data_IF_760794135844
#
_entry.id   IF_760794135844
#
_cell.length_a   1.000
_cell.length_b   1.000
_cell.length_c   1.000
_cell.angle_alpha   90.00
_cell.angle_beta   90.00
_cell.angle_gamma   90.00
#
_symmetry.space_group_name_H-M   'P 1'
#
loop_
_entity.id
_entity.type
_entity.pdbx_description
1 polymer ?
#
# COMPACT_ATOMS: atom_id res chain seq x y z
N UNK A 1 -59.22 41.46 22.12
CA UNK A 1 -57.35 41.35 22.34
C UNK A 1 -57.28 39.85 21.87
N UNK A 2 -57.69 38.87 23.02
CA UNK A 2 -57.34 37.42 22.82
C UNK A 2 -57.49 37.29 20.90
N UNK A 3 -58.75 37.55 20.38
CA UNK A 3 -58.94 37.14 18.64
C UNK A 3 -57.85 37.80 17.58
N UNK A 4 -57.21 38.91 17.98
CA UNK A 4 -56.34 39.22 17.42
C UNK A 4 -55.15 38.85 17.34
N UNK A 5 -54.54 38.59 18.87
CA UNK A 5 -53.17 37.59 19.35
C UNK A 5 -53.36 36.16 18.48
N UNK A 6 -54.51 35.64 18.53
CA UNK A 6 -54.57 34.64 17.89
C UNK A 6 -54.34 34.47 16.24
N UNK A 7 -54.69 35.36 16.03
CA UNK A 7 -54.74 35.65 14.31
C UNK A 7 -53.27 35.92 13.77
N UNK A 8 -52.38 37.00 14.71
CA UNK A 8 -50.93 37.13 14.53
C UNK A 8 -50.17 35.69 14.83
N UNK A 9 -50.23 35.13 15.78
CA UNK A 9 -49.85 33.59 16.08
C UNK A 9 -50.33 32.72 14.98
N UNK A 10 -51.20 32.70 14.47
CA UNK A 10 -51.61 32.17 13.21
C UNK A 10 -50.92 32.01 11.90
N UNK A 11 -50.67 33.87 11.68
CA UNK A 11 -50.35 34.50 10.57
C UNK A 11 -48.67 34.14 10.42
N UNK A 12 -47.70 33.98 11.53
CA UNK A 12 -46.87 33.75 12.01
C UNK A 12 -46.29 32.06 11.95
N UNK A 13 -47.15 31.46 12.61
CA UNK A 13 -47.21 30.01 11.96
C UNK A 13 -47.03 29.63 10.46
N UNK A 14 -48.07 30.37 9.75
CA UNK A 14 -48.15 29.84 8.44
C UNK A 14 -46.53 30.51 7.55
N UNK A 15 -46.72 31.73 7.87
CA UNK A 15 -45.24 32.20 7.78
C UNK A 15 -44.08 31.17 8.25
N UNK A 16 -43.47 30.59 8.64
CA UNK A 16 -42.66 29.58 9.19
C UNK A 16 -42.83 28.61 8.38
N UNK A 17 -44.14 28.02 8.17
CA UNK A 17 -44.15 26.44 6.87
C UNK A 17 -43.52 27.13 5.76
N UNK A 18 -44.26 28.02 5.43
CA UNK A 18 -43.87 28.44 4.04
C UNK A 18 -42.35 28.51 4.02
N UNK A 19 -41.49 29.41 4.91
CA UNK A 19 -39.90 29.62 4.76
C UNK A 19 -39.57 27.91 4.72
N UNK A 20 -40.03 27.23 5.83
CA UNK A 20 -39.06 25.96 5.89
C UNK A 20 -39.68 24.75 4.58
N UNK A 21 -40.78 25.37 3.62
CA UNK A 21 -41.17 24.64 2.64
C UNK A 21 -40.23 25.35 1.58
N UNK A 22 -40.45 26.18 1.32
CA UNK A 22 -39.15 27.05 0.34
C UNK A 22 -37.59 26.73 0.53
N UNK A 23 -37.30 26.25 1.61
CA UNK A 23 -35.80 26.30 2.04
C UNK A 23 -36.00 24.52 1.62
N UNK A 24 -36.99 23.52 1.74
CA UNK A 24 -36.75 22.01 1.31
C UNK A 24 -36.76 22.27 0.01
N UNK A 25 -37.34 22.91 -0.66
CA UNK A 25 -37.22 23.25 -2.66
C UNK A 25 -36.15 23.86 -2.82
N UNK A 26 -35.51 24.88 -2.21
CA UNK A 26 -33.97 24.87 -2.44
C UNK A 26 -32.91 23.74 -2.31
N UNK A 27 -32.98 22.91 -1.18
CA UNK A 27 -32.22 21.63 -0.99
C UNK A 27 -32.27 20.69 -1.74
N UNK A 28 -34.15 19.95 -2.55
CA UNK A 28 -34.03 19.48 -3.43
C UNK A 28 -33.76 19.79 -4.42
N UNK A 29 -34.34 20.83 -5.08
CA UNK A 29 -33.28 21.34 -6.66
C UNK A 29 -31.72 21.38 -6.32
N UNK A 30 -31.14 22.05 -5.52
CA UNK A 30 -29.73 21.60 -4.93
C UNK A 30 -29.01 19.98 -5.04
N UNK A 31 -30.27 19.05 -4.35
CA UNK A 31 -29.62 17.99 -4.58
C UNK A 31 -29.88 17.56 -5.73
N UNK A 32 -30.83 17.85 -6.49
CA UNK A 32 -31.04 17.02 -7.89
C UNK A 32 -30.34 17.63 -8.92
N UNK A 33 -29.09 18.97 -8.67
CA UNK A 33 -28.05 19.20 -10.04
C UNK A 33 -27.29 18.27 -9.20
N UNK A 34 -26.47 18.11 -7.84
CA UNK A 34 -25.28 17.30 -7.95
C UNK A 34 -25.79 15.81 -8.32
N UNK A 35 -26.96 15.24 -8.46
CA UNK A 35 -26.87 13.78 -8.86
C UNK A 35 -26.92 13.79 -10.47
N UNK A 36 -27.22 15.18 -10.95
CA UNK A 36 -27.33 15.21 -12.54
C UNK A 36 -25.56 15.01 -12.81
N UNK A 37 -24.78 15.61 -12.39
CA UNK A 37 -23.10 15.62 -12.21
C UNK A 37 -22.66 14.81 -11.85
N UNK A 38 -23.24 13.69 -11.23
CA UNK A 38 -22.52 12.38 -10.67
C UNK A 38 -22.74 11.26 -11.78
N UNK A 39 -24.39 11.43 -11.97
CA UNK A 39 -24.67 10.60 -13.36
C UNK A 39 -23.94 10.70 -14.73
N UNK A 40 -23.45 12.12 -15.06
CA UNK A 40 -22.70 12.45 -16.40
C UNK A 40 -21.37 11.95 -16.11
N UNK A 41 -20.61 11.93 -15.03
CA UNK A 41 -19.57 11.41 -14.65
C UNK A 41 -19.69 10.03 -14.22
N UNK A 42 -20.74 9.25 -14.22
CA UNK A 42 -20.52 7.81 -14.31
C UNK A 42 -20.94 7.28 -15.87
N UNK A 43 -21.86 7.92 -16.58
CA UNK A 43 -21.52 7.67 -17.93
C UNK A 43 -20.16 8.34 -18.68
N UNK A 44 -19.74 8.96 -18.57
CA UNK A 44 -18.01 9.07 -18.98
C UNK A 44 -17.11 8.14 -18.56
N UNK A 45 -17.41 7.42 -17.15
CA UNK A 45 -16.22 6.69 -17.05
C UNK A 45 -16.63 5.48 -17.32
N UNK A 46 -18.06 5.01 -17.36
CA UNK A 46 -18.64 3.59 -18.10
C UNK A 46 -18.27 3.53 -19.69
N UNK A 47 -18.58 5.09 -20.24
CA UNK A 47 -17.99 4.83 -22.25
C UNK A 47 -16.12 4.54 -21.91
N UNK A 48 -15.37 5.60 -21.28
CA UNK A 48 -14.21 5.18 -20.61
C UNK A 48 -13.87 3.55 -20.46
N UNK A 49 -14.78 2.79 -20.07
CA UNK A 49 -14.74 1.57 -19.68
C UNK A 49 -15.04 0.50 -20.50
N UNK A 50 -15.84 0.67 -21.57
CA UNK A 50 -16.26 0.00 -22.55
C UNK A 50 -15.29 0.54 -23.72
N UNK A 51 -14.38 1.48 -24.10
CA UNK A 51 -13.56 1.52 -24.91
C UNK A 51 -12.23 0.38 -24.43
N UNK A 52 -11.97 0.41 -22.96
CA UNK A 52 -10.64 -0.47 -22.85
C UNK A 52 -11.24 -1.77 -23.22
N UNK A 53 -12.55 -2.59 -23.11
CA UNK A 53 -12.94 -3.24 -23.06
C UNK A 53 -13.03 -4.15 -24.63
N UNK A 54 -13.15 -2.89 -25.46
CA UNK A 54 -13.06 -3.53 -26.87
C UNK A 54 -11.50 -3.20 -27.26
N UNK A 55 -10.51 -2.76 -27.07
CA UNK A 55 -8.98 -2.55 -26.93
C UNK A 55 -8.66 -3.97 -26.77
N UNK A 56 -9.31 -4.48 -25.02
CA UNK A 56 -8.40 -5.44 -25.09
C UNK A 56 -9.39 -6.65 -25.72
N UNK A 57 -10.03 -6.54 -26.62
CA UNK A 57 -10.96 -7.35 -27.25
C UNK A 57 -10.21 -7.50 -28.54
N UNK A 58 -9.55 -6.97 -29.04
CA UNK A 58 -8.30 -6.64 -30.57
C UNK A 58 -7.03 -7.32 -30.27
N UNK A 59 -6.39 -6.73 -28.76
CA UNK A 59 -5.11 -6.92 -28.16
C UNK A 59 -5.23 -8.64 -28.52
N UNK A 60 -6.54 -9.62 -27.71
CA UNK A 60 -6.41 -10.97 -27.64
C UNK A 60 -6.53 -11.61 -28.86
N UNK A 61 -7.42 -10.63 -30.37
CA UNK A 61 -6.99 -11.03 -31.61
C UNK A 61 -5.58 -11.27 -32.04
N UNK A 62 -4.99 -10.06 -31.83
CA UNK A 62 -3.88 -10.07 -31.81
C UNK A 62 -2.83 -10.94 -31.33
N UNK A 63 -3.17 -11.42 -30.03
CA UNK A 63 -2.03 -12.57 -29.29
C UNK A 63 -2.39 -13.77 -30.18
N UNK A 64 -3.74 -13.99 -30.63
CA UNK A 64 -3.95 -15.24 -31.37
C UNK A 64 -3.02 -15.35 -32.66
N UNK A 65 -3.30 -14.52 -33.31
CA UNK A 65 -2.76 -14.20 -34.75
C UNK A 65 -0.86 -14.52 -34.53
N UNK A 66 -0.58 -13.70 -33.65
CA UNK A 66 1.04 -13.76 -33.05
C UNK A 66 1.27 -15.07 -32.67
N UNK A 67 0.52 -16.23 -32.09
CA UNK A 67 0.67 -17.47 -31.18
C UNK A 67 1.15 -18.29 -32.61
N UNK A 68 -0.22 -17.74 -33.48
CA UNK A 68 -0.49 -18.74 -34.48
C UNK A 68 1.28 -18.94 -35.20
N UNK A 69 1.62 -17.25 -36.02
CA UNK A 69 2.76 -17.10 -36.10
C UNK A 69 3.81 -17.76 -35.97
N UNK A 70 3.76 -17.37 -34.55
CA UNK A 70 5.20 -17.72 -33.61
C UNK A 70 5.37 -19.44 -34.36
N UNK A 71 3.84 -20.28 -33.65
CA UNK A 71 4.58 -21.70 -34.90
C UNK A 71 4.63 -22.07 -35.36
N UNK A 72 4.72 -21.28 -36.78
CA UNK A 72 5.09 -21.37 -37.74
C UNK A 72 7.22 -20.64 -37.83
N UNK A 73 7.59 -20.17 -37.04
CA UNK A 73 9.20 -20.09 -37.41
C UNK A 73 10.03 -19.78 -36.11
N UNK A 74 11.30 -20.70 -36.57
CA UNK A 74 12.61 -20.49 -35.91
C UNK A 74 12.91 -20.69 -34.24
N UNK A 75 12.70 -21.67 -33.62
CA UNK A 75 12.86 -22.23 -32.37
C UNK A 75 13.67 -21.53 -31.19
N UNK A 76 14.73 -20.61 -31.78
CA UNK A 76 15.67 -19.42 -30.94
C UNK A 76 15.13 -18.67 -30.51
N UNK A 77 13.74 -17.39 -31.57
CA UNK A 77 13.58 -16.80 -31.52
C UNK A 77 12.37 -16.55 -30.23
N UNK A 78 11.78 -18.28 -30.62
CA UNK A 78 10.23 -18.68 -29.40
C UNK A 78 11.30 -19.02 -28.37
N UNK A 79 12.21 -18.97 -28.22
CA UNK A 79 12.95 -19.69 -26.56
C UNK A 79 13.03 -18.33 -26.32
N UNK A 80 13.64 -17.17 -26.66
CA UNK A 80 13.97 -15.62 -26.14
C UNK A 80 12.12 -15.13 -25.69
N UNK A 81 11.20 -15.16 -26.71
CA UNK A 81 10.37 -14.87 -26.12
C UNK A 81 9.36 -15.73 -25.13
N UNK A 82 9.69 -17.18 -25.09
CA UNK A 82 9.34 -17.78 -23.87
C UNK A 82 9.85 -17.13 -22.76
N UNK A 83 11.54 -16.96 -22.49
CA UNK A 83 12.31 -16.78 -21.76
C UNK A 83 11.23 -14.99 -21.24
N UNK A 84 11.47 -14.15 -21.97
CA UNK A 84 11.00 -12.65 -21.86
C UNK A 84 9.11 -12.79 -21.24
N UNK A 85 8.40 -13.64 -21.79
CA UNK A 85 7.15 -14.07 -21.37
C UNK A 85 7.15 -14.81 -20.15
N UNK A 86 8.39 -15.27 -19.55
CA UNK A 86 8.36 -16.21 -18.11
C UNK A 86 8.57 -15.08 -17.34
N UNK A 87 9.49 -14.25 -17.48
CA UNK A 87 9.71 -13.17 -16.52
C UNK A 87 8.55 -11.71 -16.52
N UNK A 88 7.54 -12.06 -17.65
CA UNK A 88 6.68 -11.08 -18.15
C UNK A 88 5.46 -11.39 -17.22
N UNK A 89 5.36 -12.62 -17.15
CA UNK A 89 4.31 -14.00 -16.47
C UNK A 89 4.63 -13.76 -14.62
N UNK A 90 5.71 -13.85 -14.56
CA UNK A 90 6.61 -13.83 -13.25
C UNK A 90 6.32 -12.40 -12.77
N UNK A 91 6.47 -11.35 -13.08
CA UNK A 91 5.95 -10.45 -13.04
C UNK A 91 4.53 -9.87 -12.68
N UNK A 92 3.43 -10.37 -13.92
CA UNK A 92 2.01 -10.40 -14.10
C UNK A 92 1.85 -11.15 -12.78
N UNK A 93 1.84 -12.51 -12.49
CA UNK A 93 1.56 -12.85 -11.40
C UNK A 93 2.24 -12.43 -9.77
N UNK A 94 3.04 -11.65 -9.73
CA UNK A 94 3.71 -10.70 -8.76
C UNK A 94 2.11 -9.48 -8.58
N UNK A 95 2.31 -9.01 -9.75
CA UNK A 95 0.55 -8.12 -10.09
C UNK A 95 -0.18 -8.55 -9.11
N UNK A 96 -0.70 -9.61 -9.94
CA UNK A 96 -1.34 -10.24 -9.39
C UNK A 96 -2.09 -10.59 -7.83
N UNK A 97 -0.52 -11.25 -7.59
CA UNK A 97 -0.52 -11.45 -5.84
C UNK A 97 -0.66 -10.29 -5.27
N UNK A 98 0.26 -9.04 -5.78
CA UNK A 98 0.13 -7.63 -5.01
C UNK A 98 -1.29 -7.24 -5.00
N UNK A 99 -2.23 -7.31 -6.14
CA UNK A 99 -3.69 -7.21 -6.04
C UNK A 99 -4.38 -8.07 -5.60
N UNK A 100 -4.04 -9.00 -5.21
CA UNK A 100 -4.72 -10.67 -4.40
C UNK A 100 -4.13 -10.04 -2.83
N UNK A 101 -3.60 -9.56 -2.65
CA UNK A 101 -3.12 -8.87 -1.36
C UNK A 101 -3.54 -8.08 -0.82
N UNK A 102 -3.19 -6.46 -1.63
CA UNK A 102 -4.22 -5.35 -1.75
C UNK A 102 -5.49 -5.36 -1.38
N UNK A 103 -6.26 -6.38 -1.92
CA UNK A 103 -7.81 -6.62 -1.99
C UNK A 103 -8.30 -7.59 -0.87
N UNK A 104 -7.24 -8.55 0.16
CA UNK A 104 -7.71 -9.82 0.92
C UNK A 104 -7.50 -9.32 2.07
N UNK A 105 -5.97 -9.09 3.13
CA UNK A 105 -6.06 -9.09 4.35
C UNK A 105 -6.08 -7.62 5.11
N UNK A 106 -7.13 -8.02 6.15
CA UNK A 106 -7.84 -6.95 7.14
C UNK A 106 -8.04 -5.66 7.29
N UNK A 107 -9.40 -5.40 7.46
CA UNK A 107 -9.98 -3.41 7.37
C UNK A 107 -9.22 -3.30 9.26
N UNK A 108 -8.71 -1.90 8.59
CA UNK A 108 -8.60 -1.14 9.82
C UNK A 108 -9.05 -1.14 10.88
N UNK A 109 -7.65 -1.05 11.45
CA UNK A 109 -7.08 -1.55 12.91
C UNK A 109 -6.90 0.27 13.06
N UNK A 110 -7.74 1.34 13.97
CA UNK A 110 -7.76 2.59 13.87
C UNK A 110 -6.07 2.89 14.68
N UNK A 111 -5.40 3.38 13.04
CA UNK A 111 -4.26 4.11 13.45
C UNK A 111 -4.28 5.52 14.20
N UNK A 112 -4.13 5.27 15.54
CA UNK A 112 -4.05 6.65 16.59
C UNK A 112 -2.42 7.60 16.83
N UNK A 113 -2.66 8.26 15.74
CA UNK A 113 -1.67 9.28 15.24
C UNK A 113 -0.80 9.50 16.42
N UNK A 114 -1.04 9.47 17.67
CA UNK A 114 -0.70 9.43 18.71
C UNK A 114 0.42 8.40 19.16
N UNK A 115 0.13 7.22 18.69
CA UNK A 115 1.26 6.19 18.71
C UNK A 115 2.80 5.88 19.03
N UNK A 116 3.04 5.50 19.82
CA UNK A 116 4.52 5.49 20.43
C UNK A 116 5.09 4.40 19.08
N UNK A 117 5.79 4.89 17.67
CA UNK A 117 6.42 3.86 16.75
C UNK A 117 7.58 3.54 17.21
N UNK A 118 8.35 2.82 16.63
CA UNK A 118 9.54 2.09 17.08
C UNK A 118 10.72 3.10 16.41
N UNK A 119 9.82 3.91 15.56
CA UNK A 119 10.25 5.42 14.56
C UNK A 119 9.92 6.66 15.01
N UNK A 120 9.46 6.86 16.19
CA UNK A 120 8.58 8.12 16.76
C UNK A 120 7.55 8.43 16.00
N UNK A 121 7.20 9.59 15.95
CA UNK A 121 6.29 9.78 15.48
C UNK A 121 6.52 9.88 13.92
N UNK A 122 7.47 9.71 13.19
CA UNK A 122 7.99 9.34 11.98
C UNK A 122 7.03 8.52 10.86
N UNK A 123 5.74 8.90 10.72
CA UNK A 123 4.59 8.32 9.97
C UNK A 123 5.26 8.20 8.59
N UNK A 124 5.72 9.13 8.09
CA UNK A 124 5.66 9.47 6.46
C UNK A 124 7.19 8.66 6.03
N UNK A 125 8.01 8.27 7.12
CA UNK A 125 9.21 7.78 6.80
C UNK A 125 9.31 5.99 7.14
N UNK A 126 8.08 6.02 8.24
CA UNK A 126 7.87 4.60 8.01
C UNK A 126 6.55 4.20 6.77
N UNK A 127 6.14 4.84 6.10
CA UNK A 127 5.25 4.71 5.18
C UNK A 127 6.03 4.15 3.67
N UNK A 128 6.94 4.71 3.62
CA UNK A 128 8.14 4.92 2.56
C UNK A 128 9.00 3.45 3.06
N UNK A 129 9.02 2.61 4.41
CA UNK A 129 9.07 1.50 4.43
C UNK A 129 8.36 0.62 3.94
N UNK A 130 7.00 0.78 4.52
CA UNK A 130 5.80 0.04 4.42
C UNK A 130 6.08 -0.50 2.81
N UNK A 131 5.68 0.66 2.30
CA UNK A 131 5.55 0.66 0.58
C UNK A 131 6.68 -0.12 -0.29
N UNK A 132 7.72 0.16 -0.23
CA UNK A 132 8.69 -0.92 -0.54
C UNK A 132 8.59 -2.05 -0.05
N UNK A 133 8.10 -2.90 0.73
CA UNK A 133 8.34 -4.22 1.43
C UNK A 133 6.73 -4.55 0.70
N UNK A 134 5.76 -3.71 0.36
CA UNK A 134 4.51 -3.76 -0.16
C UNK A 134 5.32 -4.00 -1.37
N UNK A 135 5.46 -3.28 -2.08
CA UNK A 135 6.12 -3.12 -3.57
C UNK A 135 6.40 -4.77 -4.07
N UNK A 136 7.44 -4.83 -2.83
CA UNK A 136 8.35 -6.26 -3.39
C UNK A 136 7.72 -7.63 -2.48
N UNK A 137 6.66 -7.60 -2.70
CA UNK A 137 5.63 -8.69 -2.06
C UNK A 137 5.79 -9.27 -1.00
N UNK A 138 6.63 -8.64 0.03
CA UNK A 138 7.12 -9.16 1.43
C UNK A 138 6.44 -9.12 2.50
N UNK A 139 5.19 -8.32 2.47
CA UNK A 139 3.78 -7.97 3.23
C UNK A 139 2.27 -8.56 2.89
N UNK A 140 1.55 -8.79 3.88
CA UNK A 140 0.43 -9.41 3.63
C UNK A 140 -0.16 -8.49 4.71
N UNK A 141 0.09 -7.49 4.63
CA UNK A 141 -1.28 -6.72 6.08
C UNK A 141 -0.90 -5.23 4.95
N UNK A 142 -2.17 -4.19 5.64
CA UNK A 142 -2.15 -3.26 5.21
C UNK A 142 -1.20 -1.81 5.94
N UNK A 143 -1.63 -1.06 5.82
CA UNK A 143 -0.83 0.05 5.96
C UNK A 143 -1.11 0.23 7.71
N UNK A 144 -2.27 0.13 8.09
CA UNK A 144 -3.30 1.04 9.35
C UNK A 144 -2.33 -0.64 10.43
N UNK A 145 -2.63 -1.91 9.78
CA UNK A 145 -1.80 -2.95 10.44
C UNK A 145 -0.78 -3.40 10.70
N UNK A 146 0.06 -2.56 9.87
CA UNK A 146 1.48 -2.62 9.86
C UNK A 146 2.10 -1.54 10.93
N UNK A 147 1.48 -0.17 10.58
CA UNK A 147 1.72 1.18 11.65
C UNK A 147 1.61 0.71 13.45
N UNK A 148 0.25 -0.22 13.62
CA UNK A 148 -0.28 -0.72 14.47
C UNK A 148 1.11 -1.60 15.20
N UNK A 149 1.45 -2.94 14.21
CA UNK A 149 2.50 -3.48 14.66
C UNK A 149 3.68 -2.78 14.86
N UNK A 150 4.10 -1.75 14.30
CA UNK A 150 5.06 -1.34 14.48
C UNK A 150 4.73 -0.38 15.86
N UNK A 151 4.03 -0.27 16.16
CA UNK A 151 3.64 0.02 17.73
C UNK A 151 4.81 -0.25 18.84
N UNK A 152 5.43 0.52 20.01
CA UNK A 152 6.26 -0.09 20.87
C UNK A 152 5.90 -0.91 21.48
N UNK A 153 4.33 -0.66 22.04
CA UNK A 153 4.09 -1.23 23.21
C UNK A 153 2.98 -2.91 22.76
N UNK A 154 3.21 -2.82 21.16
CA UNK A 154 2.80 -3.76 20.47
C UNK A 154 3.49 -5.14 20.76
N UNK A 155 3.25 -6.46 21.12
CA UNK A 155 4.01 -7.60 21.10
C UNK A 155 4.07 -8.38 20.01
N UNK A 156 3.11 -8.28 18.87
CA UNK A 156 2.91 -9.22 17.63
C UNK A 156 4.10 -8.53 16.96
N UNK A 157 4.05 -9.85 15.74
CA UNK A 157 5.39 -10.04 14.71
C UNK A 157 4.29 -9.70 13.30
N UNK A 158 5.46 -9.38 12.62
CA UNK A 158 5.74 -9.04 10.91
C UNK A 158 5.88 -10.26 10.59
N UNK A 159 5.21 -11.14 9.93
CA UNK A 159 5.71 -12.16 9.06
C UNK A 159 6.32 -11.37 7.76
N UNK A 160 7.32 -11.47 7.56
CA UNK A 160 8.22 -10.82 5.96
C UNK A 160 8.08 -12.53 4.52
N UNK A 161 7.79 -12.22 3.73
CA UNK A 161 8.00 -13.34 2.41
C UNK A 161 9.21 -12.83 2.12
N UNK A 162 9.96 -14.08 1.80
CA UNK A 162 11.28 -14.32 0.75
C UNK A 162 11.21 -14.25 -0.48
N UNK A 163 9.95 -14.09 -1.53
CA UNK A 163 9.65 -14.34 -2.42
C UNK A 163 10.33 -13.44 -3.28
N UNK A 164 10.45 -12.59 -3.14
CA UNK A 164 10.97 -11.36 -4.12
C UNK A 164 12.61 -10.78 -3.48
N UNK A 165 12.67 -10.50 -2.44
CA UNK A 165 13.77 -10.13 -1.30
C UNK A 165 14.26 -11.64 -0.99
N UNK A 166 15.31 -11.47 -0.57
CA UNK A 166 16.44 -12.99 -0.70
C UNK A 166 16.41 -12.53 1.12
N UNK A 167 16.84 -13.58 1.59
CA UNK A 167 17.24 -13.20 3.10
C UNK A 167 18.22 -12.02 3.40
N UNK A 168 19.30 -12.22 2.20
CA UNK A 168 20.22 -11.48 2.49
C UNK A 168 19.85 -10.13 2.16
N UNK A 169 18.94 -9.34 1.16
CA UNK A 169 18.58 -8.30 0.45
C UNK A 169 18.04 -7.78 2.24
N UNK A 170 16.45 -8.99 2.82
CA UNK A 170 16.48 -8.41 4.08
C UNK A 170 17.03 -8.03 5.10
N UNK A 171 18.46 -8.79 5.78
CA UNK A 171 19.24 -8.44 6.39
C UNK A 171 19.53 -6.99 5.94
N UNK A 172 19.97 -6.43 4.57
CA UNK A 172 21.10 -5.63 4.30
C UNK A 172 20.27 -4.65 4.84
N UNK A 173 18.64 -5.04 4.58
CA UNK A 173 17.56 -3.59 4.34
C UNK A 173 17.16 -3.56 5.91
N UNK A 174 17.56 -4.26 6.79
CA UNK A 174 17.38 -4.10 8.20
C UNK A 174 18.44 -2.96 8.96
N UNK A 175 19.65 -3.85 7.99
CA UNK A 175 21.02 -3.01 8.96
C UNK A 175 21.08 -1.34 8.29
N UNK A 176 20.51 -0.91 7.19
CA UNK A 176 20.69 0.14 6.65
C UNK A 176 19.47 1.00 7.08
N UNK A 177 18.16 0.30 7.54
CA UNK A 177 17.26 1.48 8.20
C UNK A 177 17.64 1.23 9.77
N UNK A 178 18.69 0.75 10.28
CA UNK A 178 18.57 0.77 11.70
C UNK A 178 18.96 2.31 12.31
N UNK A 179 19.40 3.51 11.67
CA UNK A 179 19.65 4.85 12.16
C UNK A 179 18.42 5.46 12.30
N UNK A 180 17.01 4.84 11.51
CA UNK A 180 15.48 5.19 11.62
C UNK A 180 15.04 4.84 12.82
N UNK A 181 15.40 4.08 13.38
CA UNK A 181 14.85 3.04 14.81
C UNK A 181 15.43 4.38 16.25
N UNK A 182 14.19 4.73 16.96
CA UNK A 182 14.63 5.13 18.42
C UNK A 182 15.30 4.47 19.47
N UNK A 183 16.42 6.15 19.77
CA UNK A 183 17.62 6.07 20.13
C UNK A 183 17.68 4.35 21.03
N UNK A 184 16.70 4.67 21.91
CA UNK A 184 15.68 3.64 23.00
C UNK A 184 15.83 2.32 22.60
N UNK A 185 16.24 2.60 20.82
CA UNK A 185 16.08 0.72 20.86
C UNK A 185 17.82 0.76 19.85
N UNK A 186 17.96 1.76 19.52
CA UNK A 186 19.27 1.62 18.10
C UNK A 186 20.16 1.32 18.53
N UNK A 187 20.74 2.19 19.87
CA UNK A 187 21.95 2.48 21.22
C UNK A 187 22.89 1.26 21.34
N UNK A 188 22.38 0.58 20.74
CA UNK A 188 23.85 -0.61 21.01
C UNK A 188 22.99 -1.37 19.84
N UNK A 189 23.95 -2.28 19.51
CA UNK A 189 23.87 -3.30 18.31
C UNK A 189 23.04 -4.65 18.76
N UNK A 190 23.10 -4.87 20.17
CA UNK A 190 22.16 -6.05 21.01
C UNK A 190 20.64 -5.74 20.97
N UNK A 191 20.31 -4.20 21.43
CA UNK A 191 19.17 -4.13 21.67
C UNK A 191 18.36 -3.69 20.41
N UNK A 192 19.17 -3.36 19.22
CA UNK A 192 18.64 -3.40 18.12
C UNK A 192 18.52 -5.00 17.44
N UNK A 193 19.23 -5.56 17.42
CA UNK A 193 18.93 -7.10 16.83
C UNK A 193 18.09 -7.69 17.74
N UNK A 194 17.40 -6.87 19.35
CA UNK A 194 16.62 -7.85 19.90
C UNK A 194 14.76 -7.31 19.74
N UNK A 195 15.44 -5.97 19.18
CA UNK A 195 13.63 -5.50 18.79
C UNK A 195 13.73 -6.46 17.35
N UNK A 196 14.58 -6.56 16.71
CA UNK A 196 14.61 -6.72 14.94
C UNK A 196 13.62 -8.67 15.46
N UNK A 197 14.55 -9.13 16.13
CA UNK A 197 13.86 -10.40 16.19
C UNK A 197 13.17 -10.59 17.09
N UNK A 198 12.64 -9.68 17.96
CA UNK A 198 11.02 -9.21 18.52
C UNK A 198 10.03 -9.34 17.23
N UNK A 199 10.39 -8.35 16.30
CA UNK A 199 9.46 -7.86 15.35
C UNK A 199 9.19 -8.16 14.24
N UNK A 200 9.92 -9.38 13.85
CA UNK A 200 10.35 -9.84 12.42
C UNK A 200 10.28 -11.84 12.29
N UNK A 201 9.67 -11.83 11.98
CA UNK A 201 9.87 -13.60 11.23
C UNK A 201 9.96 -13.49 9.68
N UNK A 202 10.76 -14.45 8.93
CA UNK A 202 10.81 -14.58 7.84
C UNK A 202 10.35 -15.95 7.64
N UNK A 203 9.16 -16.10 5.96
CA UNK A 203 8.59 -17.01 6.21
C UNK A 203 7.40 -17.85 7.29
N UNK A 204 7.00 -17.04 8.49
CA UNK A 204 6.81 -17.61 9.56
C UNK A 204 7.47 -18.03 10.82
N UNK A 205 9.14 -18.14 9.79
CA UNK A 205 10.37 -18.34 10.92
C UNK A 205 10.70 -17.17 11.81
N UNK A 206 11.31 -17.63 13.09
CA UNK A 206 12.10 -16.91 13.69
C UNK A 206 13.34 -16.45 13.39
N UNK A 207 13.70 -15.40 13.26
CA UNK A 207 15.16 -15.23 12.83
C UNK A 207 16.27 -15.82 13.91
N UNK A 208 16.89 -16.79 13.11
CA UNK A 208 18.34 -17.56 13.81
C UNK A 208 19.23 -16.43 13.65
N UNK A 209 20.22 -16.54 14.86
CA UNK A 209 21.37 -16.06 15.18
C UNK A 209 22.32 -15.94 14.44
N UNK A 210 22.14 -16.65 13.11
CA UNK A 210 23.35 -16.61 12.18
C UNK A 210 22.90 -15.48 11.62
N UNK A 211 21.54 -15.43 11.13
CA UNK A 211 21.20 -14.11 10.16
C UNK A 211 21.31 -12.97 11.00
N UNK A 212 20.99 -12.66 12.47
CA UNK A 212 20.96 -11.71 13.28
C UNK A 212 22.87 -10.99 13.39
N UNK A 213 23.46 -12.10 13.21
CA UNK A 213 24.95 -11.27 13.59
C UNK A 213 25.62 -11.38 11.83
N UNK A 214 25.42 -12.20 11.28
CA UNK A 214 26.15 -11.26 9.63
C UNK A 214 25.08 -10.87 8.84
N UNK A 215 24.34 -10.93 9.11
CA UNK A 215 23.28 -10.00 8.13
C UNK A 215 22.67 -8.63 8.16
N UNK A 216 22.42 -8.80 10.13
CA UNK A 216 22.41 -6.95 10.23
C UNK A 216 24.17 -6.44 11.05
N UNK A 217 24.53 -6.87 10.95
CA UNK A 217 25.54 -6.59 12.04
C UNK A 217 26.93 -6.66 11.28
N UNK A 218 27.08 -7.43 10.51
CA UNK A 218 28.04 -7.62 9.38
C UNK A 218 28.51 -6.42 8.38
N UNK A 219 27.85 -6.05 7.98
CA UNK A 219 28.13 -5.51 6.37
C UNK A 219 29.57 -4.16 6.52
N UNK A 220 30.84 -4.89 6.92
CA UNK A 220 32.03 -3.60 6.23
C UNK A 220 31.76 -3.50 5.04
N UNK A 221 32.39 -2.56 4.55
CA UNK A 221 32.87 -2.09 3.05
C UNK A 221 32.73 -2.98 2.30
N UNK A 222 33.71 -4.24 2.83
CA UNK A 222 34.28 -5.32 2.37
C UNK A 222 33.59 -6.74 1.94
N UNK A 223 32.43 -6.49 3.16
CA UNK A 223 31.66 -7.93 3.02
C UNK A 223 30.31 -7.40 2.51
N UNK A 224 30.37 -6.91 1.27
CA UNK A 224 28.64 -6.79 1.11
C UNK A 224 28.56 -7.54 -0.38
N UNK A 225 27.91 -9.09 0.05
CA UNK A 225 27.30 -9.47 -1.82
C UNK A 225 27.20 -8.61 -2.70
N UNK A 226 27.66 -9.49 -3.64
CA UNK A 226 27.81 -8.86 -5.20
C UNK A 226 26.47 -8.63 -5.75
N UNK A 227 25.41 -9.86 -5.04
CA UNK A 227 23.81 -10.30 -5.51
C UNK A 227 23.10 -9.34 -4.83
N UNK A 228 23.19 -8.53 -4.33
CA UNK A 228 22.29 -7.66 -2.99
C UNK A 228 21.62 -6.43 -4.05
N UNK A 229 20.43 -6.60 -4.16
CA UNK A 229 19.62 -5.60 -4.70
C UNK A 229 20.27 -3.81 -3.95
N UNK A 230 21.73 -3.73 -4.04
CA UNK A 230 22.25 -2.51 -3.25
C UNK A 230 21.65 -1.20 -3.64
N UNK A 231 21.47 -0.97 -4.75
CA UNK A 231 20.89 0.33 -5.41
C UNK A 231 19.56 0.47 -4.94
N UNK A 232 18.44 -0.56 -4.85
CA UNK A 232 17.30 -0.27 -4.85
C UNK A 232 17.61 0.05 -3.20
N UNK A 233 17.80 -0.95 -2.53
CA UNK A 233 17.81 -0.84 -0.67
C UNK A 233 18.59 0.82 -0.32
N UNK A 234 19.49 1.37 -0.78
CA UNK A 234 20.38 2.51 -0.99
C UNK A 234 19.46 3.08 -0.87
N UNK A 235 18.34 3.48 -1.95
CA UNK A 235 17.61 4.09 -2.51
C UNK A 235 16.26 4.13 -1.86
N UNK A 236 16.08 3.58 -0.83
CA UNK A 236 14.49 3.24 -0.05
C UNK A 236 15.49 3.92 1.77
N UNK A 237 16.54 3.90 1.72
CA UNK A 237 17.20 4.93 2.74
C UNK A 237 17.14 6.04 2.69
N UNK A 238 17.47 6.82 1.63
CA UNK A 238 17.49 8.32 1.34
C UNK A 238 16.04 8.68 1.43
N UNK A 239 15.07 7.44 0.72
CA UNK A 239 13.92 8.63 0.69
C UNK A 239 13.01 8.35 2.27
N UNK A 240 13.56 7.62 2.85
CA UNK A 240 13.38 6.78 4.28
C UNK A 240 13.71 8.65 5.24
N UNK A 241 14.63 9.33 4.52
CA UNK A 241 15.68 10.05 5.33
C UNK A 241 15.12 11.38 4.83
N UNK A 242 14.80 11.64 3.64
CA UNK A 242 14.45 12.78 3.21
C UNK A 242 12.85 13.15 3.81
N UNK A 243 11.79 12.18 4.48
CA UNK A 243 10.89 12.07 4.64
C UNK A 243 11.21 12.26 6.49
N UNK A 244 11.95 12.40 6.59
CA UNK A 244 12.42 12.14 8.46
C UNK A 244 12.83 13.41 8.81
N UNK A 245 11.88 14.00 8.61
CA UNK A 245 11.73 15.26 9.45
C UNK A 245 10.52 15.80 10.10
#
# INVERSE_FOLDING_TARGET
MDNEQKKIDDLTNIAKIILENTMLKIDIEGQNKINEELLEKIELKQNKYNEIFIENGKLRVQIEIIKDEVKATNVEEVLSIIRKLKDTLKDSDFHKKQYETLVREVDYVYVNQFDKLLWGDNYPSLKVFFDYLQKMNCLNINWSHFTNLMNYGNTEVINLNTGVLSKQDLGYLFYTIKPFFLSEFNNTVKRYIAIIKRKFLLNGKVLDDNFLTKRICGYKKSDIPTNLKLEEINQIALDIAKRHH
#
